data_IF_420392534602
#
_entry.id   IF_420392534602
#
_cell.length_a   1.000
_cell.length_b   1.000
_cell.length_c   1.000
_cell.angle_alpha   90.00
_cell.angle_beta   90.00
_cell.angle_gamma   90.00
#
_symmetry.space_group_name_H-M   'P 1'
#
loop_
_entity.id
_entity.type
_entity.pdbx_description
1 polymer ?
#
# COMPACT_ATOMS: atom_id res chain seq x y z
N UNK A 1 2.41 -24.44 14.45
CA UNK A 1 3.31 -23.58 14.33
C UNK A 1 2.82 -22.06 14.25
N UNK A 2 2.26 -21.33 15.35
CA UNK A 2 0.90 -20.57 15.17
C UNK A 2 1.64 -19.03 16.14
N UNK A 3 2.80 -18.71 16.24
CA UNK A 3 3.06 -16.81 16.28
C UNK A 3 3.01 -16.67 15.04
N UNK A 4 1.82 -16.01 14.24
CA UNK A 4 1.43 -15.00 13.34
C UNK A 4 2.39 -13.54 14.30
N UNK A 5 3.65 -13.22 13.25
CA UNK A 5 4.26 -12.16 13.58
C UNK A 5 3.30 -11.17 14.21
N UNK A 6 3.25 -11.21 15.74
CA UNK A 6 2.29 -10.01 16.99
C UNK A 6 2.77 -8.80 16.10
N UNK A 7 3.97 -8.29 15.61
CA UNK A 7 4.25 -7.41 15.41
C UNK A 7 3.44 -6.84 13.82
N UNK A 8 3.14 -7.49 12.84
CA UNK A 8 2.85 -7.24 11.91
C UNK A 8 0.94 -6.71 12.29
N UNK A 9 0.53 -7.55 13.11
CA UNK A 9 -0.86 -7.20 13.67
C UNK A 9 -0.52 -5.81 14.32
N UNK A 10 -0.09 -5.42 15.02
CA UNK A 10 0.48 -4.26 16.01
C UNK A 10 0.49 -2.93 14.87
N UNK A 11 1.28 -3.49 14.15
CA UNK A 11 1.77 -2.50 13.16
C UNK A 11 0.33 -2.32 11.54
N UNK A 12 -0.32 -2.97 11.49
CA UNK A 12 -2.00 -2.80 11.00
C UNK A 12 -2.47 -1.97 11.92
N UNK A 13 -2.97 -1.88 12.74
CA UNK A 13 -3.64 -1.14 14.25
C UNK A 13 -3.60 0.16 13.80
N UNK A 14 -2.25 0.72 13.95
CA UNK A 14 -1.30 2.16 13.92
C UNK A 14 -1.49 2.39 12.80
N UNK A 15 -2.08 2.16 10.86
CA UNK A 15 -1.69 2.18 10.00
C UNK A 15 -3.05 3.05 9.06
N UNK A 16 -3.00 3.99 8.78
CA UNK A 16 -4.34 5.20 8.53
C UNK A 16 -3.66 5.29 7.06
N UNK A 17 -4.71 4.71 6.24
CA UNK A 17 -4.99 4.92 4.43
C UNK A 17 -5.97 5.84 3.83
N UNK A 18 -5.18 6.74 3.50
CA UNK A 18 -5.64 8.13 2.44
C UNK A 18 -5.86 8.06 1.15
N UNK A 19 -6.72 8.34 0.45
CA UNK A 19 -6.94 8.51 -1.01
C UNK A 19 -7.75 10.12 -1.57
N UNK A 20 -6.29 10.83 -1.75
CA UNK A 20 -7.43 12.02 -2.08
C UNK A 20 -6.93 12.49 -3.75
N UNK A 21 -7.67 13.26 -4.12
CA UNK A 21 -7.62 13.80 -5.60
C UNK A 21 -6.25 13.94 -6.23
N UNK A 22 -5.26 14.11 -5.19
CA UNK A 22 -4.12 14.15 -6.17
C UNK A 22 -2.97 13.64 -5.28
N UNK A 23 -3.25 12.77 -4.39
CA UNK A 23 -2.26 11.34 -3.56
C UNK A 23 -3.12 10.20 -3.44
N UNK A 24 -2.30 9.13 -3.01
CA UNK A 24 -2.57 8.35 -1.83
C UNK A 24 -1.57 8.20 -0.79
N UNK A 25 -2.16 8.37 0.41
CA UNK A 25 -1.15 8.10 0.95
C UNK A 25 -1.23 7.71 2.22
N UNK A 26 0.08 6.76 2.66
CA UNK A 26 0.15 5.81 3.96
C UNK A 26 0.80 6.32 4.89
N UNK A 27 0.03 6.82 6.48
CA UNK A 27 0.19 6.94 7.46
C UNK A 27 0.64 5.98 8.53
N UNK A 28 1.92 5.03 9.02
CA UNK A 28 2.64 4.30 10.20
C UNK A 28 2.94 5.05 11.24
N UNK A 29 1.91 4.90 11.93
CA UNK A 29 2.46 5.44 13.40
C UNK A 29 2.71 4.01 14.52
N UNK A 30 4.17 4.09 14.99
CA UNK A 30 4.54 3.28 15.55
C UNK A 30 5.09 3.89 16.89
N UNK A 31 6.37 3.78 17.39
CA UNK A 31 7.76 4.35 18.33
C UNK A 31 7.50 5.76 16.98
N UNK A 32 7.56 5.60 15.77
CA UNK A 32 8.13 7.23 15.17
C UNK A 32 6.64 7.23 14.05
N UNK A 33 6.22 7.93 13.64
CA UNK A 33 5.84 8.10 12.58
C UNK A 33 6.32 7.94 11.23
N UNK A 34 5.80 7.25 10.01
CA UNK A 34 6.24 7.35 9.08
C UNK A 34 4.72 7.85 7.99
N UNK A 35 5.49 8.94 6.97
CA UNK A 35 3.92 8.96 5.99
C UNK A 35 4.65 9.12 4.66
N UNK A 36 4.01 8.14 4.17
CA UNK A 36 4.49 7.89 2.57
C UNK A 36 3.66 8.39 1.38
N UNK A 37 3.85 9.05 0.53
CA UNK A 37 2.82 10.00 -0.52
C UNK A 37 2.91 9.65 -1.87
N UNK A 38 1.97 9.14 -2.35
CA UNK A 38 2.04 8.56 -3.83
C UNK A 38 1.47 9.36 -4.94
N UNK A 39 2.35 10.03 -5.71
CA UNK A 39 1.68 11.00 -6.45
C UNK A 39 0.55 9.87 -8.14
N UNK A 40 -0.39 10.18 -8.64
CA UNK A 40 -0.63 9.59 -9.61
C UNK A 40 0.36 9.11 -10.76
N UNK A 41 1.24 9.14 -10.80
CA UNK A 41 2.56 8.43 -11.78
C UNK A 41 3.64 7.93 -11.02
N UNK A 42 3.41 8.09 -9.63
CA UNK A 42 3.86 7.00 -9.33
C UNK A 42 3.10 5.23 -9.12
N UNK A 43 2.15 5.71 -9.14
CA UNK A 43 1.10 4.26 -9.51
C UNK A 43 1.10 3.44 -10.61
N UNK A 44 1.89 2.84 -10.91
CA UNK A 44 2.18 1.91 -11.90
C UNK A 44 1.74 0.38 -12.16
N UNK A 45 2.20 -0.69 -10.54
CA UNK A 45 1.84 -1.77 -11.00
C UNK A 45 0.68 -1.88 -9.61
N UNK A 46 -0.63 -1.48 -9.94
CA UNK A 46 -1.62 -1.40 -9.49
C UNK A 46 -2.61 -2.83 -9.38
N UNK A 47 -2.49 -3.79 -8.70
CA UNK A 47 -3.64 -5.06 -8.06
C UNK A 47 -4.14 -5.14 -6.84
N UNK A 48 -5.10 -6.06 -6.76
CA UNK A 48 -5.42 -6.15 -5.73
C UNK A 48 -5.41 -8.03 -5.39
N UNK A 49 -5.37 -8.02 -4.05
CA UNK A 49 -5.74 -9.56 -3.44
C UNK A 49 -6.95 -9.19 -2.65
N UNK A 50 -7.71 -10.08 -3.04
CA UNK A 50 -9.19 -10.06 -2.32
C UNK A 50 -9.86 -11.37 -1.77
N UNK A 51 -10.42 -11.27 -0.55
CA UNK A 51 -11.03 -12.09 0.25
C UNK A 51 -12.31 -12.49 -0.40
N UNK A 52 -13.14 -13.50 -0.24
CA UNK A 52 -14.92 -13.72 -0.14
C UNK A 52 -15.22 -12.28 0.51
N UNK A 53 -15.05 -11.86 1.79
CA UNK A 53 -16.04 -11.18 2.19
C UNK A 53 -15.54 -9.83 1.50
N UNK A 54 -14.56 -9.33 0.63
CA UNK A 54 -14.76 -8.11 -0.02
C UNK A 54 -13.22 -7.39 0.55
N UNK A 55 -12.36 -7.96 1.25
CA UNK A 55 -11.68 -7.56 2.10
C UNK A 55 -10.36 -7.95 1.70
N UNK A 56 -9.41 -6.94 1.76
CA UNK A 56 -8.26 -7.30 0.92
C UNK A 56 -7.20 -6.22 0.96
N UNK A 57 -5.92 -6.62 0.17
CA UNK A 57 -4.55 -5.73 0.03
C UNK A 57 -4.61 -5.69 -1.21
N UNK A 58 -4.08 -3.90 -1.60
CA UNK A 58 -4.18 -2.98 -2.85
C UNK A 58 -2.83 -2.82 -3.25
N UNK A 59 -2.12 -3.31 -3.96
CA UNK A 59 -0.94 -2.60 -4.19
C UNK A 59 -0.85 -1.99 -5.20
N UNK A 60 -0.25 -0.77 -5.27
CA UNK A 60 0.23 0.66 -5.99
C UNK A 60 1.26 0.87 -6.01
N UNK A 61 2.83 -0.55 -5.80
CA UNK A 61 4.03 -0.08 -6.32
C UNK A 61 4.31 -0.96 -5.85
N UNK A 62 5.66 -1.44 -6.32
CA UNK A 62 6.73 -2.74 -5.83
C UNK A 62 8.13 -1.58 -5.67
N UNK A 63 8.78 -1.30 -4.53
CA UNK A 63 10.05 -1.38 -4.42
C UNK A 63 10.99 -2.34 -4.51
N UNK A 64 11.92 -2.06 -5.04
CA UNK A 64 13.43 -3.14 -5.78
C UNK A 64 14.51 -2.50 -4.71
N UNK A 65 15.07 -2.89 -3.88
CA UNK A 65 16.35 -2.25 -3.53
C UNK A 65 17.30 -3.69 -3.25
N UNK A 66 18.97 -2.99 -3.32
CA UNK A 66 19.81 -4.45 -2.43
C UNK A 66 20.11 -4.27 -0.88
N UNK A 67 20.20 -5.47 -0.48
CA UNK A 67 20.41 -4.83 1.24
C UNK A 67 22.24 -4.98 0.86
N UNK A 68 23.22 -4.91 2.44
CA UNK A 68 24.42 -4.51 2.12
C UNK A 68 25.10 -6.22 1.91
N UNK A 69 24.41 -7.47 1.56
CA UNK A 69 25.06 -8.10 1.18
C UNK A 69 24.62 -8.69 -0.24
N UNK A 70 23.71 -7.87 -0.70
CA UNK A 70 23.79 -7.10 -2.56
C UNK A 70 23.00 -8.26 -3.20
N UNK A 71 21.89 -8.79 -1.95
CA UNK A 71 20.54 -9.96 -2.03
C UNK A 71 19.92 -8.49 -2.86
N UNK A 72 18.92 -9.04 -3.59
CA UNK A 72 17.19 -8.24 -4.29
C UNK A 72 16.55 -8.03 -3.53
N UNK A 73 16.19 -7.41 -2.81
CA UNK A 73 14.69 -7.14 -1.95
C UNK A 73 13.42 -6.70 -2.81
N UNK A 74 12.55 -7.03 -2.54
CA UNK A 74 11.16 -6.46 -3.12
C UNK A 74 10.19 -6.54 -1.92
N UNK A 75 9.86 -5.27 -1.97
CA UNK A 75 8.58 -4.79 -0.88
C UNK A 75 7.03 -4.10 -1.94
N UNK A 76 6.43 -5.30 -1.94
CA UNK A 76 4.78 -4.39 -2.32
C UNK A 76 4.18 -3.31 -1.44
N UNK A 77 4.11 -2.33 -2.30
CA UNK A 77 3.62 -0.86 -1.16
C UNK A 77 2.51 -1.08 -1.60
N UNK A 78 1.33 -1.11 -0.74
CA UNK A 78 -0.12 -0.53 -0.81
C UNK A 78 -1.07 -0.49 0.54
N UNK A 79 -2.06 -0.53 -0.03
CA UNK A 79 -2.73 -0.47 1.32
C UNK A 79 -3.33 -2.11 1.60
N UNK A 80 -3.37 -2.25 2.88
CA UNK A 80 -3.61 -3.67 3.27
C UNK A 80 -4.40 -3.79 4.63
N UNK A 81 -5.22 -5.00 3.89
CA UNK A 81 -6.63 -5.42 4.78
C UNK A 81 -7.62 -4.16 5.44
N UNK A 82 -7.85 -3.72 3.40
CA UNK A 82 -8.95 -3.17 3.69
C UNK A 82 -10.11 -3.52 3.33
N UNK A 83 -11.01 -2.96 3.74
CA UNK A 83 -12.86 -3.59 3.88
C UNK A 83 -13.30 -3.63 2.52
N UNK A 84 -12.98 -2.99 1.44
CA UNK A 84 -13.55 -2.62 0.24
C UNK A 84 -12.64 -3.04 -0.76
N UNK A 85 -11.70 -3.63 -0.43
CA UNK A 85 -10.22 -3.70 -1.76
C UNK A 85 -10.65 -3.44 -3.01
N UNK A 86 -11.71 -3.95 -3.73
CA UNK A 86 -12.21 -3.09 -5.12
C UNK A 86 -12.30 -1.88 -4.92
N UNK A 87 -13.28 -1.47 -3.86
CA UNK A 87 -13.22 -0.24 -4.43
C UNK A 87 -12.45 1.04 -3.93
N UNK A 88 -11.40 0.63 -3.34
CA UNK A 88 -10.10 1.11 -2.99
C UNK A 88 -9.21 0.90 -4.46
N UNK A 89 -9.25 0.31 -5.40
CA UNK A 89 -8.29 0.07 -6.42
C UNK A 89 -9.21 0.10 -7.22
N UNK A 90 -10.20 0.82 -7.44
CA UNK A 90 -10.97 1.40 -8.13
C UNK A 90 -10.70 3.35 -8.17
N UNK A 91 -10.83 3.59 -6.91
CA UNK A 91 -10.57 5.17 -6.39
C UNK A 91 -8.61 5.50 -7.03
N UNK A 92 -8.12 3.81 -6.58
CA UNK A 92 -6.44 4.51 -7.12
C UNK A 92 -6.21 4.36 -8.52
N UNK A 93 -7.28 3.44 -9.15
CA UNK A 93 -7.35 3.77 -10.56
C UNK A 93 -7.72 4.83 -11.31
N UNK A 94 -8.81 5.35 -10.56
CA UNK A 94 -8.87 6.82 -10.81
C UNK A 94 -8.32 7.97 -11.02
N UNK A 95 -7.35 8.02 -9.45
CA UNK A 95 -6.31 9.03 -8.93
C UNK A 95 -5.16 8.52 -9.88
N UNK A 96 -4.39 7.34 -10.22
CA UNK A 96 -3.17 6.88 -11.26
C UNK A 96 -3.89 7.98 -12.79
N UNK A 97 -4.97 8.18 -13.17
CA UNK A 97 -5.60 8.67 -14.58
C UNK A 97 -5.96 10.24 -14.40
N UNK A 98 -5.21 10.81 -13.36
CA UNK A 98 -5.13 11.83 -13.27
C UNK A 98 -3.56 12.56 -13.52
N UNK A 99 -2.59 11.70 -13.71
CA UNK A 99 -1.44 11.80 -13.82
C UNK A 99 -1.62 13.06 -14.64
N UNK A 100 -0.97 13.97 -15.12
CA UNK A 100 -0.09 15.06 -16.55
C UNK A 100 0.15 13.70 -17.54
N UNK A 101 -0.27 14.04 -18.81
CA UNK A 101 0.42 12.99 -20.26
C UNK A 101 1.26 14.17 -20.52
N UNK A 102 2.53 14.18 -20.15
CA UNK A 102 3.77 14.88 -20.77
C UNK A 102 4.08 14.30 -21.97
#
# INVERSE_FOLDING_TARGET
>A
MLSSPYWQWQTMRNTVYLITNKRAIIIQGSSSTTIRSFSPEQIKDLYRREKPDGSGDVIMGVRHWKDSDGDAQREEIGFVGVRHAQQVENMLKQLAKSAPQD
#
